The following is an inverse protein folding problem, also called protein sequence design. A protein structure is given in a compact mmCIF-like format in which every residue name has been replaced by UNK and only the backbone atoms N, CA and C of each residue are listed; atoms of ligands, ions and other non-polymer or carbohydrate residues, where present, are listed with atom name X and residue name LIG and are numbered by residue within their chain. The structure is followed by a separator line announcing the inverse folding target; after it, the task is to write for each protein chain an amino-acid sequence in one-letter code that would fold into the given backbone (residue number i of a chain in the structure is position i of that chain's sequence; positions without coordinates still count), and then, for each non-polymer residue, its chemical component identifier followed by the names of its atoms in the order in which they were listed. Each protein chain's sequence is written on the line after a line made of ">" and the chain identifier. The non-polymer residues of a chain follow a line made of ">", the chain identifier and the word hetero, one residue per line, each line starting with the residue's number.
data_IF_932532416912
#
_entry.id   IF_932532416912
#
_cell.length_a   1.000
_cell.length_b   1.000
_cell.length_c   1.000
_cell.angle_alpha   90.00
_cell.angle_beta   90.00
_cell.angle_gamma   90.00
#
_symmetry.space_group_name_H-M   'P 1'
#
loop_
_entity.id
_entity.type
_entity.pdbx_description
1 polymer ?
#
# COMPACT_ATOMS: atom_id res chain seq x y z
N UNK A 1 -1.83 15.70 -8.35
CA UNK A 1 -2.13 14.40 -7.76
C UNK A 1 -3.05 14.07 -6.55
N UNK A 2 -4.35 13.76 -6.21
CA UNK A 2 -5.50 13.79 -5.27
C UNK A 2 -5.16 13.40 -4.44
N UNK A 3 -5.86 13.99 -2.80
CA UNK A 3 -5.73 12.81 -1.55
C UNK A 3 -6.32 12.25 -1.55
N UNK A 4 -6.37 10.90 -0.64
CA UNK A 4 -7.61 10.19 -0.52
C UNK A 4 -7.56 10.03 1.51
N UNK A 5 -8.80 9.56 1.72
CA UNK A 5 -9.14 9.38 3.26
C UNK A 5 -9.47 8.22 3.79
N UNK A 6 -9.60 7.88 4.72
CA UNK A 6 -9.89 6.32 5.45
C UNK A 6 -9.82 6.71 6.75
N UNK A 7 -11.09 6.17 7.30
CA UNK A 7 -11.61 6.00 8.69
C UNK A 7 -10.59 5.14 9.44
N UNK A 8 -10.49 5.59 11.04
CA UNK A 8 -9.09 4.44 11.82
C UNK A 8 -9.71 3.20 11.57
N UNK A 9 -10.92 2.53 11.40
CA UNK A 9 -11.43 0.97 11.31
C UNK A 9 -10.97 0.85 9.85
N UNK A 10 -10.77 1.50 9.14
CA UNK A 10 -10.07 1.14 7.67
C UNK A 10 -8.86 0.11 8.18
N UNK A 11 -7.97 0.19 8.89
CA UNK A 11 -7.01 -0.34 9.46
C UNK A 11 -7.36 -1.95 10.45
N UNK A 12 -8.29 -2.14 10.69
CA UNK A 12 -8.66 -3.37 11.78
C UNK A 12 -8.24 -4.79 11.07
N UNK A 13 -7.77 -4.80 10.01
CA UNK A 13 -7.58 -5.92 9.58
C UNK A 13 -5.89 -5.92 9.78
N UNK A 14 -4.97 -5.30 10.27
CA UNK A 14 -3.38 -5.07 10.45
C UNK A 14 -3.44 -5.69 11.44
N UNK A 15 -3.97 -6.16 12.21
CA UNK A 15 -3.69 -6.29 13.92
C UNK A 15 -4.39 -8.22 14.16
N UNK A 16 -3.85 -8.69 14.58
CA UNK A 16 -4.06 -10.12 15.07
C UNK A 16 -5.18 -10.35 15.75
N UNK A 17 -6.51 -11.95 15.46
CA UNK A 17 -7.76 -11.72 16.28
C UNK A 17 -7.10 -12.13 17.83
N UNK A 18 -6.01 -12.06 18.01
CA UNK A 18 -5.51 -12.17 19.43
C UNK A 18 -6.41 -10.88 20.59
N UNK A 19 -7.15 -11.46 21.44
CA UNK A 19 -7.99 -11.01 22.28
C UNK A 19 -7.70 -10.19 23.05
N UNK A 20 -6.71 -9.92 23.66
CA UNK A 20 -5.94 -9.11 24.47
C UNK A 20 -5.50 -7.80 23.77
N UNK A 21 -4.77 -8.26 22.56
CA UNK A 21 -3.89 -7.37 21.86
C UNK A 21 -4.45 -6.36 21.10
N UNK A 22 -5.78 -7.01 20.11
CA UNK A 22 -6.45 -6.46 19.43
C UNK A 22 -6.96 -5.07 19.87
N UNK A 23 -7.83 -5.11 20.74
CA UNK A 23 -8.63 -3.68 21.10
C UNK A 23 -7.68 -2.76 22.09
N UNK A 24 -6.59 -3.21 22.44
CA UNK A 24 -5.04 -2.08 22.80
C UNK A 24 -5.22 -1.46 21.39
N UNK A 25 -4.84 -2.29 20.37
CA UNK A 25 -4.29 -1.70 19.11
C UNK A 25 -4.99 -0.82 18.45
N UNK A 26 -6.56 -1.25 18.14
CA UNK A 26 -7.52 -0.40 18.03
C UNK A 26 -7.35 0.57 18.55
N UNK A 27 -7.56 0.82 19.52
CA UNK A 27 -7.71 1.86 20.51
C UNK A 27 -6.57 3.00 19.96
N UNK A 28 -5.19 2.50 20.05
CA UNK A 28 -4.32 3.30 19.62
C UNK A 28 -4.02 3.96 18.59
N UNK A 29 -5.06 3.25 17.57
CA UNK A 29 -4.91 3.68 15.65
C UNK A 29 -5.85 5.04 16.27
N UNK A 30 -7.24 4.99 16.50
CA UNK A 30 -8.11 5.87 16.79
C UNK A 30 -7.30 7.28 17.51
N UNK A 31 -6.85 6.97 18.58
CA UNK A 31 -6.24 8.21 19.26
C UNK A 31 -4.83 9.10 18.15
N UNK A 32 -4.78 8.30 17.21
CA UNK A 32 -3.82 9.14 16.35
C UNK A 32 -4.62 9.49 15.27
N UNK A 33 -6.15 9.77 15.06
CA UNK A 33 -7.21 10.29 14.11
C UNK A 33 -8.40 9.11 14.40
N UNK A 34 -9.37 9.94 13.95
CA UNK A 34 -10.55 9.36 13.72
C UNK A 34 -10.95 8.87 11.86
N UNK A 35 -10.24 9.51 11.39
CA UNK A 35 -9.63 9.86 9.63
C UNK A 35 -8.80 10.10 9.23
N UNK A 36 -8.14 9.10 8.21
CA UNK A 36 -6.83 9.66 8.05
C UNK A 36 -6.62 10.00 6.52
N UNK A 37 -5.84 11.43 5.98
CA UNK A 37 -6.14 11.76 4.82
C UNK A 37 -4.41 11.39 4.78
N UNK A 38 -4.62 11.55 3.13
CA UNK A 38 -3.45 10.32 2.89
C UNK A 38 -2.83 11.54 1.47
N UNK A 39 -1.64 11.60 1.08
CA UNK A 39 -1.18 12.65 -0.06
C UNK A 39 -0.68 11.74 -0.97
N UNK A 40 -0.75 10.30 -0.75
CA UNK A 40 -0.17 9.19 -1.89
C UNK A 40 -0.06 8.06 -0.86
N UNK A 41 -0.54 7.29 -1.63
CA UNK A 41 -0.25 6.02 -1.46
C UNK A 41 1.16 4.91 -0.33
N UNK A 42 2.51 5.67 -0.92
CA UNK A 42 3.70 5.94 -0.20
C UNK A 42 2.95 5.90 1.70
N UNK A 43 2.46 7.34 1.66
CA UNK A 43 2.16 7.44 3.30
C UNK A 43 1.22 6.52 3.53
N UNK A 44 0.27 6.14 3.08
CA UNK A 44 -0.56 4.93 3.65
C UNK A 44 -0.10 3.79 3.66
N UNK A 45 1.15 3.25 3.04
CA UNK A 45 1.82 1.88 3.03
C UNK A 45 2.68 2.26 4.53
N UNK A 46 3.42 3.13 4.49
CA UNK A 46 4.16 3.18 5.40
C UNK A 46 3.69 3.70 7.04
N UNK A 47 3.05 4.06 7.01
CA UNK A 47 1.64 4.21 8.32
C UNK A 47 0.91 2.66 8.44
N UNK A 48 0.33 1.86 7.84
CA UNK A 48 0.30 0.63 7.97
C UNK A 48 1.23 0.00 8.19
N UNK A 49 2.49 0.12 7.46
CA UNK A 49 3.79 -1.04 8.06
C UNK A 49 3.78 -0.60 9.13
N UNK A 50 4.09 0.82 9.80
CA UNK A 50 4.31 1.02 11.30
C UNK A 50 3.27 1.20 12.33
N UNK A 51 1.96 0.48 12.45
CA UNK A 51 0.81 0.09 12.59
C UNK A 51 1.16 -1.13 13.03
N UNK A 52 1.25 -2.11 11.56
CA UNK A 52 1.15 -3.86 11.80
C UNK A 52 2.63 -4.15 12.93
N UNK A 53 3.98 -3.49 13.30
CA UNK A 53 4.76 -3.53 13.72
C UNK A 53 4.18 -2.61 15.19
N UNK A 54 3.36 -2.08 15.58
CA UNK A 54 3.30 -1.51 16.79
C UNK A 54 4.27 0.01 17.18
N UNK A 55 4.74 0.19 16.15
CA UNK A 55 5.50 1.23 16.21
C UNK A 55 4.64 3.13 15.67
N UNK A 56 3.84 2.80 16.74
CA UNK A 56 3.04 4.48 16.62
C UNK A 56 3.54 5.64 16.80
N UNK A 57 5.09 5.43 17.07
CA UNK A 57 5.96 6.78 17.09
C UNK A 57 5.98 6.73 15.86
N UNK A 58 6.52 5.79 15.17
CA UNK A 58 6.99 6.37 13.40
C UNK A 58 5.90 6.49 12.81
N UNK A 59 4.37 5.72 12.91
CA UNK A 59 3.51 6.28 12.71
C UNK A 59 2.98 8.07 12.46
N UNK A 60 2.85 8.32 13.90
CA UNK A 60 2.96 9.90 13.62
C UNK A 60 4.20 10.79 13.07
N UNK A 61 4.74 10.48 12.99
CA UNK A 61 6.00 10.82 12.26
C UNK A 61 5.52 10.91 10.54
N UNK A 62 5.32 9.35 9.96
CA UNK A 62 4.65 9.62 9.04
C UNK A 62 3.12 10.35 8.12
N UNK A 63 2.52 10.60 9.33
CA UNK A 63 1.21 11.49 8.76
C UNK A 63 1.65 12.74 9.19
N UNK A 64 2.88 13.34 9.64
CA UNK A 64 3.23 14.63 9.81
C UNK A 64 4.25 15.34 8.59
N UNK A 65 4.11 14.18 7.54
CA UNK A 65 5.07 14.41 6.16
C UNK A 65 4.00 13.91 5.23
N UNK A 66 3.63 15.17 4.07
CA UNK A 66 3.43 14.79 2.84
C UNK A 66 4.49 14.47 1.69
N UNK A 67 6.24 14.31 1.92
CA UNK A 67 6.38 13.72 1.46
C UNK A 67 7.01 12.71 0.69
N UNK A 68 7.18 11.83 -0.41
CA UNK A 68 7.11 10.37 -0.40
C UNK A 68 8.13 10.24 -0.30
N UNK A 69 9.18 10.39 -0.34
CA UNK A 69 11.02 10.46 0.20
C UNK A 69 11.02 10.37 1.44
N UNK A 70 10.62 11.14 2.55
CA UNK A 70 10.51 11.02 4.03
C UNK A 70 9.63 9.89 4.30
N UNK A 71 8.52 10.06 3.81
CA UNK A 71 7.75 8.64 4.40
C UNK A 71 8.36 7.40 4.39
N UNK A 72 9.07 7.42 2.75
CA UNK A 72 9.72 6.18 2.80
C UNK A 72 10.68 5.90 3.60
N UNK A 73 11.32 6.73 3.86
CA UNK A 73 12.70 6.97 4.89
C UNK A 73 12.42 6.46 6.17
N UNK A 74 10.96 6.95 6.66
CA UNK A 74 10.52 6.74 7.83
C UNK A 74 9.72 4.85 8.11
N UNK A 75 9.28 4.41 7.09
CA UNK A 75 8.92 3.18 6.67
C UNK A 75 10.41 1.99 6.75
N UNK A 76 11.77 2.87 6.50
CA UNK A 76 12.81 2.17 6.91
C UNK A 76 13.32 2.01 8.24
N UNK A 77 12.86 2.93 8.75
CA UNK A 77 12.88 2.99 10.53
C UNK A 77 12.32 2.05 11.24
N UNK A 78 10.93 1.70 11.25
CA UNK A 78 10.06 1.47 11.55
C UNK A 78 10.60 0.42 12.47
N UNK A 79 10.49 0.30 13.73
CA UNK A 79 11.08 -0.47 15.13
C UNK A 79 10.55 -1.83 14.92
N UNK A 80 11.19 -2.93 15.38
CA UNK A 80 10.23 -4.38 15.21
C UNK A 80 10.26 -4.80 13.85
N UNK A 81 10.71 -4.15 12.74
CA UNK A 81 10.41 -4.51 11.58
C UNK A 81 11.21 -6.10 11.46
N UNK A 82 9.79 -6.74 10.81
CA UNK A 82 10.21 -7.87 10.22
C UNK A 82 9.87 -8.72 8.77
N UNK A 83 10.74 -8.74 8.10
CA UNK A 83 10.19 -8.54 6.16
C UNK A 83 9.11 -10.27 5.96
N UNK A 84 9.99 -11.65 7.12
CA UNK A 84 8.48 -12.67 7.05
C UNK A 84 7.09 -11.98 7.23
N UNK A 85 7.43 -11.16 8.22
CA UNK A 85 5.88 -10.89 8.93
C UNK A 85 5.14 -9.29 7.77
N UNK A 86 5.97 -9.18 7.25
CA UNK A 86 5.34 -7.86 5.92
C UNK A 86 5.08 -8.61 5.00
N UNK A 87 5.51 -9.69 4.97
CA UNK A 87 5.41 -10.46 3.78
C UNK A 87 4.19 -11.01 3.36
N UNK A 88 3.21 -11.64 4.83
CA UNK A 88 2.28 -11.51 4.66
C UNK A 88 0.93 -10.83 4.39
N UNK A 89 1.40 -9.67 4.67
CA UNK A 89 0.44 -8.46 4.58
C UNK A 89 0.71 -7.56 3.36
N UNK A 90 1.88 -7.33 3.17
CA UNK A 90 2.02 -5.30 2.43
C UNK A 90 1.15 -6.13 0.89
N UNK A 91 1.04 -7.28 0.18
CA UNK A 91 -0.24 -6.91 -0.49
C UNK A 91 -1.17 -6.35 -0.54
N UNK A 92 -2.12 -6.96 0.64
CA UNK A 92 -3.00 -6.78 0.84
C UNK A 92 -3.22 -5.15 1.31
N UNK A 93 -1.98 -4.40 1.94
CA UNK A 93 -2.00 -3.00 1.97
C UNK A 93 -2.03 -2.59 0.98
N UNK A 94 -1.06 -2.50 0.27
CA UNK A 94 -1.12 -1.83 -1.23
C UNK A 94 -2.19 -1.98 -2.12
N UNK A 95 -3.19 -3.19 -1.90
CA UNK A 95 -4.61 -3.36 -2.59
C UNK A 95 -5.54 -2.87 -2.09
N UNK A 96 -5.50 -2.08 -0.76
CA UNK A 96 -6.48 -1.74 -0.31
C UNK A 96 -6.12 -0.11 -0.72
N UNK A 97 -5.09 0.45 -0.26
CA UNK A 97 -4.45 1.63 -0.77
C UNK A 97 -4.48 1.97 -2.44
N UNK A 98 -4.29 1.57 -2.86
CA UNK A 98 -4.86 1.41 -4.60
C UNK A 98 -6.46 1.44 -4.42
N UNK A 99 -7.44 0.87 -3.90
CA UNK A 99 -8.71 0.60 -4.12
C UNK A 99 -9.07 2.06 -3.79
N UNK A 100 -8.69 2.50 -2.17
CA UNK A 100 -9.19 3.70 -1.67
C UNK A 100 -8.82 5.26 -2.81
N UNK A 101 -7.27 5.09 -2.79
CA UNK A 101 -6.70 6.19 -3.80
C UNK A 101 -7.61 6.01 -5.33
N UNK A 102 -8.27 5.30 -6.23
CA UNK A 102 -8.45 5.39 -7.50
C UNK A 102 -9.99 5.53 -7.52
N UNK A 103 -10.50 4.53 -6.51
CA UNK A 103 -12.09 5.42 -5.89
C UNK A 103 -12.23 6.97 -5.67
N UNK A 104 -11.53 7.10 -4.84
CA UNK A 104 -11.21 8.75 -4.67
C UNK A 104 -10.99 9.82 -5.57
N UNK A 105 -9.93 9.72 -6.21
CA UNK A 105 -9.18 10.24 -7.13
C UNK A 105 -9.98 9.89 -8.83
N UNK A 106 -11.20 10.49 -8.94
CA UNK A 106 -11.79 10.03 -10.19
C UNK A 106 -10.78 9.88 -11.34
N UNK A 107 -10.17 11.21 -11.31
CA UNK A 107 -9.12 10.94 -13.08
C UNK A 107 -8.16 9.95 -13.06
N UNK A 108 -7.72 10.01 -11.62
CA UNK A 108 -6.59 8.33 -11.77
C UNK A 108 -7.59 7.18 -12.13
N UNK A 109 -8.97 7.12 -11.16
CA UNK A 109 -9.74 5.88 -11.36
C UNK A 109 -9.99 5.35 -12.79
N UNK A 110 -9.87 6.53 -13.44
CA UNK A 110 -10.67 6.69 -15.31
C UNK A 110 -9.58 6.49 -16.00
N UNK A 111 -8.02 6.44 -15.72
CA UNK A 111 -6.87 6.07 -16.40
C UNK A 111 -6.58 4.46 -15.92
N UNK A 112 -7.02 3.71 -14.42
CA UNK A 112 -6.77 2.86 -14.39
C UNK A 112 -7.91 2.26 -15.45
N UNK A 113 -9.13 2.73 -15.22
CA UNK A 113 -10.16 1.36 -15.96
C UNK A 113 -9.91 1.63 -17.11
N UNK A 114 -9.31 2.87 -17.71
CA UNK A 114 -8.78 2.91 -19.74
C UNK A 114 -7.96 1.63 -19.79
N UNK A 115 -6.89 1.08 -18.68
CA UNK A 115 -5.95 -0.04 -18.98
C UNK A 115 -6.73 -1.43 -19.39
N UNK A 116 -8.29 -1.33 -19.64
CA UNK A 116 -8.92 -2.41 -19.86
C UNK A 116 -8.73 -4.01 -19.19
N UNK A 117 -8.40 -4.95 -19.84
CA UNK A 117 -8.23 -6.13 -19.73
C UNK A 117 -6.50 -6.15 -19.49
N UNK A 118 -5.76 -5.36 -19.84
CA UNK A 118 -3.94 -5.51 -20.01
C UNK A 118 -3.69 -5.83 -18.62
N UNK A 119 -2.38 -6.58 -18.61
CA UNK A 119 -1.46 -6.83 -17.40
C UNK A 119 -0.95 -5.27 -17.12
N UNK A 120 -0.76 -4.87 -16.15
CA UNK A 120 -0.17 -3.95 -15.67
C UNK A 120 1.27 -4.46 -14.86
N UNK A 121 2.37 -3.73 -15.10
CA UNK A 121 3.71 -4.20 -14.74
C UNK A 121 4.47 -2.71 -14.57
N UNK A 122 5.07 -2.90 -13.33
CA UNK A 122 6.43 -2.50 -12.71
C UNK A 122 7.21 -2.37 -13.48
N UNK A 123 8.47 -1.80 -14.32
CA UNK A 123 9.15 -2.19 -14.78
C UNK A 123 10.32 -1.91 -14.46
N UNK A 124 10.81 -2.03 -13.27
CA UNK A 124 11.71 -1.33 -12.28
C UNK A 124 12.73 -2.45 -12.41
N UNK A 125 13.94 -2.36 -12.79
CA UNK A 125 15.61 -2.97 -12.90
C UNK A 125 15.87 -3.68 -11.36
N UNK A 126 15.38 -2.55 -10.32
CA UNK A 126 16.50 -2.72 -9.04
C UNK A 126 15.16 -3.08 -8.17
N UNK A 127 14.05 -3.19 -8.07
CA UNK A 127 12.89 -4.12 -7.96
C UNK A 127 12.12 -5.42 -8.22
N UNK A 128 12.05 -6.75 -7.41
CA UNK A 128 11.98 -7.32 -7.71
C UNK A 128 10.96 -7.61 -7.09
N UNK A 129 10.35 -7.02 -6.17
CA UNK A 129 8.99 -7.36 -5.00
C UNK A 129 7.94 -6.67 -5.93
N UNK A 130 8.05 -5.48 -5.58
CA UNK A 130 6.95 -4.19 -6.67
C UNK A 130 7.04 -4.52 -8.08
N UNK A 131 8.28 -4.72 -8.55
CA UNK A 131 8.51 -4.31 -10.03
C UNK A 131 8.78 -5.75 -10.48
N UNK A 132 8.98 -6.04 -11.70
CA UNK A 132 9.31 -7.42 -12.22
C UNK A 132 10.84 -7.38 -12.61
N UNK A 133 11.56 -6.43 -12.16
CA UNK A 133 13.49 -6.49 -12.21
C UNK A 133 14.06 -6.58 -13.53
N UNK A 134 13.00 -5.79 -14.24
CA UNK A 134 13.53 -5.36 -15.30
C UNK A 134 13.04 -3.96 -16.17
N UNK A 135 13.93 -3.60 -16.55
CA UNK A 135 13.00 -2.54 -17.57
C UNK A 135 12.63 -2.84 -18.73
N UNK A 136 11.41 -2.37 -19.19
CA UNK A 136 10.57 -2.18 -19.95
C UNK A 136 11.11 -2.91 -21.75
N UNK A 137 12.14 -2.35 -21.89
CA UNK A 137 12.70 -3.08 -22.90
C UNK A 137 13.20 -4.14 -22.90
N UNK A 138 13.72 -4.48 -21.85
CA UNK A 138 14.39 -6.04 -22.08
C UNK A 138 13.53 -6.99 -21.37
N UNK A 139 12.18 -6.52 -20.69
CA UNK A 139 11.51 -7.60 -20.02
C UNK A 139 10.56 -7.95 -21.40
N UNK A 140 10.45 -7.48 -22.70
CA UNK A 140 10.04 -8.49 -23.68
C UNK A 140 10.47 -9.57 -24.43
N UNK A 141 11.76 -9.86 -23.80
CA UNK A 141 12.49 -10.95 -24.06
C UNK A 141 12.97 -11.73 -24.07
N UNK A 142 12.07 -11.80 -21.97
CA UNK A 142 12.80 -12.15 -20.98
C UNK A 142 11.52 -12.85 -20.07
N UNK A 143 11.71 -14.73 -20.20
CA UNK A 143 10.05 -15.49 -20.09
C UNK A 143 9.70 -14.60 -18.58
N UNK A 144 8.42 -14.53 -18.72
CA UNK A 144 7.53 -14.31 -17.50
C UNK A 144 7.94 -14.87 -16.19
N UNK A 145 8.67 -16.34 -16.23
CA UNK A 145 8.86 -17.01 -14.80
C UNK A 145 10.05 -16.51 -14.06
N UNK A 146 10.89 -15.65 -14.81
CA UNK A 146 12.28 -14.95 -14.41
C UNK A 146 11.96 -13.38 -13.80
N UNK A 147 10.95 -13.10 -14.08
CA UNK A 147 10.23 -11.88 -13.44
C UNK A 147 10.51 -12.01 -12.10
N UNK A 148 10.26 -10.57 -11.61
CA UNK A 148 10.04 -10.21 -10.06
C UNK A 148 8.66 -10.58 -9.90
N UNK A 149 8.25 -10.14 -8.93
CA UNK A 149 6.58 -10.54 -7.84
C UNK A 149 5.91 -9.45 -8.48
N UNK A 150 6.07 -8.68 -8.84
CA UNK A 150 5.06 -7.40 -9.92
C UNK A 150 3.99 -7.20 -8.86
N UNK A 151 4.29 -6.76 -7.57
CA UNK A 151 3.09 -6.92 -6.46
C UNK A 151 2.51 -5.06 -7.03
N UNK A 152 3.13 -4.37 -7.29
CA UNK A 152 2.57 -3.11 -7.57
C UNK A 152 1.48 -3.48 -8.37
N UNK A 153 1.80 -4.00 -9.52
CA UNK A 153 1.13 -4.27 -11.08
C UNK A 153 -0.35 -5.00 -10.71
N UNK A 154 -0.20 -5.83 -9.67
CA UNK A 154 -1.18 -6.94 -9.22
C UNK A 154 -2.02 -6.44 -8.39
N UNK A 155 -1.56 -5.54 -7.31
CA UNK A 155 -2.22 -4.34 -6.41
C UNK A 155 -3.11 -3.43 -7.49
N UNK A 156 -2.73 -2.99 -8.42
CA UNK A 156 -3.45 -2.18 -9.70
C UNK A 156 -4.39 -2.41 -10.40
N UNK A 157 -4.35 -3.97 -10.63
CA UNK A 157 -5.01 -5.13 -11.56
C UNK A 157 -6.50 -5.28 -10.37
N UNK A 158 -6.01 -5.45 -9.12
CA UNK A 158 -7.08 -5.92 -8.32
C UNK A 158 -7.87 -4.82 -7.83
N UNK A 159 -7.43 -3.66 -7.52
CA UNK A 159 -8.51 -2.03 -7.66
C UNK A 159 -8.97 -1.88 -8.70
N UNK A 160 -8.78 -2.04 -10.39
CA UNK A 160 -9.05 -2.04 -11.39
C UNK A 160 -10.09 -3.30 -11.25
N UNK A 161 -10.90 -4.41 -10.76
CA UNK A 161 -11.55 -4.55 -10.98
C UNK A 161 -13.04 -4.57 -9.61
N UNK A 162 -12.15 -4.22 -8.78
CA UNK A 162 -12.89 -3.61 -7.32
C UNK A 162 -13.97 -2.28 -7.82
N UNK A 163 -12.74 -1.37 -8.40
CA UNK A 163 -13.65 -0.59 -9.38
C UNK A 163 -14.73 -0.58 -10.26
N UNK A 164 -14.53 -1.88 -10.82
CA UNK A 164 -16.03 -2.15 -11.99
C UNK A 164 -17.26 -2.37 -11.18
N UNK A 165 -16.93 -3.08 -9.96
CA UNK A 165 -17.80 -3.53 -8.75
C UNK A 165 -18.35 -2.76 -8.62
N UNK A 166 -18.11 -1.31 -8.51
CA UNK A 166 -18.52 -0.07 -7.55
C UNK A 166 -19.10 1.07 -9.12
N UNK A 167 -19.65 0.54 -9.96
CA UNK A 167 -19.23 1.29 -10.98
C UNK A 167 -21.33 0.67 -11.86
#
# INVERSE_FOLDING_TARGET
>A
MGTFTCPHNHFDYLFPDDPEDKPKNLEKVKELGETFEFSCAEQYMMLCKALFFEDFITAREVLETDNPREQKGLGRQVRGFDDKKWSTIRSTVVENASVEKFTQCKAAGEVLLGTGEKDLVEASPFDRVWGIGFKAEVAKDIDRSKWGMNLLGKALMVARTRLREKV
#
